data_IF_271379398786
#
_entry.id   IF_271379398786
#
_cell.length_a   1.000
_cell.length_b   1.000
_cell.length_c   1.000
_cell.angle_alpha   90.00
_cell.angle_beta   90.00
_cell.angle_gamma   90.00
#
_symmetry.space_group_name_H-M   'P 1'
#
loop_
_entity.id
_entity.type
_entity.pdbx_description
1 polymer ?
#
# COMPACT_ATOMS: atom_id res chain seq x y z
N UNK A 1 1.91 -19.16 10.57
CA UNK A 1 2.79 -17.62 10.98
C UNK A 1 2.30 -16.68 9.83
N UNK A 2 1.92 -15.63 10.57
CA UNK A 2 1.62 -14.97 10.00
C UNK A 2 2.18 -13.73 8.71
N UNK A 3 1.74 -13.04 7.99
CA UNK A 3 2.38 -12.41 6.97
C UNK A 3 1.89 -11.28 6.91
N UNK A 4 2.82 -10.28 6.19
CA UNK A 4 2.11 -8.92 6.09
C UNK A 4 2.10 -8.95 4.88
N UNK A 5 0.90 -7.63 4.10
CA UNK A 5 0.83 -7.81 2.84
C UNK A 5 0.59 -5.92 2.94
N UNK A 6 1.29 -5.48 1.99
CA UNK A 6 1.78 -4.22 2.23
C UNK A 6 0.91 -3.87 0.84
N UNK A 7 0.09 -2.98 0.86
CA UNK A 7 -0.74 -2.31 -0.62
C UNK A 7 -0.50 -0.92 -0.48
N UNK A 8 0.24 -0.86 -1.36
CA UNK A 8 0.60 1.11 -1.95
C UNK A 8 0.31 1.67 -3.11
N UNK A 9 -0.63 2.47 -2.78
CA UNK A 9 -2.26 2.85 -3.82
C UNK A 9 -1.04 4.02 -4.08
N UNK A 10 -1.13 4.78 -5.66
CA UNK A 10 -0.74 5.74 -5.85
C UNK A 10 -1.38 6.39 -6.77
N UNK A 11 -2.60 5.99 -7.16
CA UNK A 11 -3.66 6.97 -7.69
C UNK A 11 -3.90 8.03 -6.88
N UNK A 12 -4.48 9.03 -7.60
CA UNK A 12 -5.21 10.11 -7.01
C UNK A 12 -6.67 10.54 -7.89
N UNK A 13 -7.63 11.19 -6.45
CA UNK A 13 -8.78 11.33 -7.08
C UNK A 13 -9.51 12.31 -7.20
N UNK A 14 -8.18 13.03 -7.97
CA UNK A 14 -8.45 14.41 -8.86
C UNK A 14 -7.58 14.79 -9.64
N UNK A 15 -7.71 15.83 -10.54
CA UNK A 15 -6.72 16.26 -11.97
C UNK A 15 -5.44 17.01 -11.19
N UNK A 16 -5.19 16.84 -9.97
CA UNK A 16 -3.89 17.21 -9.23
C UNK A 16 -3.24 16.29 -8.89
N UNK A 17 -1.79 16.34 -9.54
CA UNK A 17 -0.56 15.37 -9.11
C UNK A 17 -0.09 15.56 -7.82
N UNK A 18 -0.19 14.72 -6.63
CA UNK A 18 0.77 15.53 -5.53
C UNK A 18 2.13 14.42 -5.02
N UNK A 19 2.34 14.81 -6.23
CA UNK A 19 3.82 13.95 -6.27
C UNK A 19 4.76 13.87 -4.86
N UNK A 20 4.84 14.80 -3.89
CA UNK A 20 5.32 14.71 -2.39
C UNK A 20 4.45 13.54 -1.75
N UNK A 21 3.00 13.34 -1.80
CA UNK A 21 2.85 12.60 -0.72
C UNK A 21 2.90 11.49 -1.51
N UNK A 22 2.69 11.05 -3.04
CA UNK A 22 3.47 9.69 -3.41
C UNK A 22 4.61 9.04 -2.83
N UNK A 23 5.77 10.05 -3.07
CA UNK A 23 7.07 9.92 -2.56
C UNK A 23 6.92 9.49 -1.30
N UNK A 24 5.99 10.23 -0.47
CA UNK A 24 6.08 10.19 1.00
C UNK A 24 5.58 8.29 1.29
N UNK A 25 4.51 7.86 0.69
CA UNK A 25 3.99 6.80 0.62
C UNK A 25 4.90 5.77 -0.03
N UNK A 26 5.82 6.29 -0.50
CA UNK A 26 6.61 5.18 -1.04
C UNK A 26 7.53 4.91 0.00
N UNK A 27 8.15 6.06 0.77
CA UNK A 27 9.03 5.87 1.80
C UNK A 27 8.29 5.08 2.89
N UNK A 28 7.12 5.54 3.09
CA UNK A 28 6.53 4.21 4.56
C UNK A 28 6.34 3.11 4.12
N UNK A 29 6.18 2.28 2.79
CA UNK A 29 5.93 1.30 2.42
C UNK A 29 7.26 0.76 2.53
N UNK A 30 8.41 1.20 2.09
CA UNK A 30 9.70 0.66 2.53
C UNK A 30 10.22 0.31 4.31
N UNK A 31 9.79 1.46 4.74
CA UNK A 31 9.77 2.01 6.39
C UNK A 31 9.18 0.66 7.15
N UNK A 32 7.78 0.21 6.55
CA UNK A 32 7.45 -0.97 7.49
C UNK A 32 6.89 -2.31 6.74
N UNK A 33 7.72 -2.44 5.54
CA UNK A 33 8.47 -3.57 5.39
C UNK A 33 9.94 -3.93 5.71
N UNK A 34 10.55 -2.86 6.28
CA UNK A 34 11.64 -3.00 6.73
C UNK A 34 11.77 -3.59 8.24
N UNK A 35 10.69 -2.91 9.40
CA UNK A 35 9.86 -2.96 10.38
C UNK A 35 9.80 -4.75 10.19
N UNK A 36 8.63 -5.35 9.42
CA UNK A 36 7.91 -6.56 9.54
C UNK A 36 8.96 -7.37 9.20
N UNK A 37 9.95 -7.31 8.21
CA UNK A 37 11.17 -8.35 7.89
C UNK A 37 12.12 -8.09 9.06
N UNK A 38 12.40 -6.99 9.59
CA UNK A 38 13.32 -7.20 11.02
C UNK A 38 12.76 -7.65 12.19
N UNK A 39 11.59 -8.06 11.90
CA UNK A 39 10.80 -8.54 13.15
C UNK A 39 10.54 -10.30 12.98
N UNK A 40 11.37 -10.37 11.86
CA UNK A 40 11.08 -11.85 11.00
C UNK A 40 9.64 -11.80 10.74
N UNK A 41 8.69 -11.01 10.30
CA UNK A 41 7.32 -11.19 9.47
C UNK A 41 7.75 -11.26 8.23
N UNK A 42 7.40 -12.20 7.84
CA UNK A 42 7.63 -12.83 5.82
C UNK A 42 6.41 -11.79 5.31
N UNK A 43 6.84 -10.69 4.32
CA UNK A 43 6.46 -9.47 3.87
C UNK A 43 6.27 -9.68 2.50
N UNK A 44 5.12 -9.44 1.79
CA UNK A 44 4.74 -8.85 0.60
C UNK A 44 4.36 -7.52 0.25
N UNK A 45 4.49 -7.23 -1.06
CA UNK A 45 3.80 -6.18 -1.29
C UNK A 45 3.06 -5.93 -2.53
N UNK A 46 1.89 -5.13 -2.67
CA UNK A 46 1.49 -5.26 -3.94
C UNK A 46 1.31 -3.32 -4.55
N UNK A 47 2.10 -3.04 -5.46
CA UNK A 47 1.71 -1.68 -5.99
C UNK A 47 1.29 -1.51 -7.29
N UNK A 48 0.57 -0.21 -7.63
CA UNK A 48 -0.10 -0.08 -8.62
C UNK A 48 0.65 1.03 -9.48
N UNK A 49 1.99 1.06 -8.90
CA UNK A 49 3.35 1.88 -9.94
C UNK A 49 3.76 1.20 -10.83
N UNK A 50 4.48 1.43 -11.84
CA UNK A 50 5.38 0.63 -13.02
C UNK A 50 6.35 1.23 -12.52
N UNK A 51 7.81 0.19 -12.85
CA UNK A 51 8.27 -0.10 -13.11
C UNK A 51 9.30 0.69 -14.17
N UNK A 52 10.09 1.58 -14.18
CA UNK A 52 10.79 2.17 -15.04
C UNK A 52 11.76 1.37 -15.81
N UNK A 53 12.64 0.51 -15.66
CA UNK A 53 13.02 -0.88 -15.70
C UNK A 53 12.32 -1.42 -17.05
N UNK A 54 11.50 -2.35 -16.42
CA UNK A 54 10.35 -3.26 -16.85
C UNK A 54 9.43 -3.17 -17.48
N UNK A 55 8.75 -1.73 -17.25
CA UNK A 55 7.66 -1.70 -17.91
C UNK A 55 6.38 -1.87 -17.21
N UNK A 56 6.30 -2.92 -16.04
CA UNK A 56 5.55 -3.77 -15.51
C UNK A 56 5.29 -3.26 -14.25
N UNK A 57 4.03 -3.55 -13.77
CA UNK A 57 3.51 -3.12 -12.50
C UNK A 57 4.25 -3.65 -11.29
N UNK A 58 5.04 -3.26 -10.62
CA UNK A 58 6.02 -3.47 -9.43
C UNK A 58 4.92 -4.09 -8.47
N UNK A 59 5.66 -5.45 -8.35
CA UNK A 59 4.89 -6.52 -7.30
C UNK A 59 6.15 -7.26 -6.92
N UNK A 60 5.85 -7.29 -5.40
CA UNK A 60 7.01 -8.64 -4.87
C UNK A 60 6.38 -9.22 -4.09
N UNK A 61 6.60 -10.66 -4.74
CA UNK A 61 6.31 -12.09 -3.62
C UNK A 61 6.43 -11.86 -2.10
N UNK A 62 5.97 -12.70 -1.45
CA UNK A 62 6.00 -13.01 -0.50
C UNK A 62 7.29 -13.37 0.24
N UNK A 63 8.56 -12.67 1.11
CA UNK A 63 9.76 -13.11 1.65
C UNK A 63 9.88 -12.82 2.84
N UNK A 64 11.47 -13.01 3.15
CA UNK A 64 11.56 -13.03 4.42
C UNK A 64 12.78 -12.74 4.42
N UNK A 65 14.11 -11.87 5.74
CA UNK A 65 15.20 -11.75 5.61
C UNK A 65 15.84 -10.69 5.11
N UNK A 66 17.10 -10.21 4.90
CA UNK A 66 17.66 -9.11 4.55
C UNK A 66 17.56 -8.99 2.87
N UNK A 67 17.77 -10.03 2.43
CA UNK A 67 17.62 -10.12 0.88
C UNK A 67 16.50 -9.57 0.40
N UNK A 68 15.05 -9.80 0.72
CA UNK A 68 13.91 -9.59 0.37
C UNK A 68 13.96 -7.99 0.72
N UNK A 69 14.42 -7.06 2.38
CA UNK A 69 14.79 -6.22 2.12
C UNK A 69 15.08 -5.27 1.01
N UNK A 70 16.08 -6.08 0.65
CA UNK A 70 16.98 -5.19 -0.60
C UNK A 70 15.97 -5.38 -2.22
N UNK A 71 15.61 -6.91 -2.24
CA UNK A 71 14.41 -6.99 -3.52
C UNK A 71 13.50 -5.72 -3.54
N UNK A 72 12.59 -4.96 -2.31
CA UNK A 72 11.54 -4.12 -2.04
C UNK A 72 12.34 -2.93 -2.09
N UNK A 73 13.29 -2.66 -1.53
CA UNK A 73 13.83 -1.15 -1.62
C UNK A 73 14.33 -1.23 -3.39
N UNK A 74 14.95 -2.13 -3.67
CA UNK A 74 15.18 -2.08 -5.48
C UNK A 74 13.82 -1.44 -6.11
N UNK A 75 12.89 -2.66 -5.71
CA UNK A 75 11.38 -2.44 -6.68
C UNK A 75 10.95 -0.62 -6.53
N UNK A 76 11.03 -0.09 -5.45
CA UNK A 76 10.78 1.13 -4.58
C UNK A 76 11.17 1.98 -5.41
N UNK A 77 12.64 1.79 -5.49
CA UNK A 77 13.66 2.56 -6.13
C UNK A 77 13.43 2.87 -7.14
N UNK A 78 12.84 1.88 -8.08
CA UNK A 78 11.89 2.14 -9.77
C UNK A 78 10.80 2.23 -9.88
N UNK A 79 10.17 2.83 -8.84
CA UNK A 79 8.46 3.30 -9.70
C UNK A 79 8.79 4.65 -10.24
N UNK A 80 7.99 4.91 -11.52
CA UNK A 80 7.92 5.84 -12.18
C UNK A 80 6.97 6.66 -11.77
N UNK A 81 6.45 7.76 -11.59
CA UNK A 81 5.51 8.49 -10.49
C UNK A 81 4.91 9.21 -12.15
N UNK A 82 5.25 9.13 -13.01
CA UNK A 82 5.05 9.95 -14.43
C UNK A 82 4.08 9.43 -14.97
N UNK A 83 4.07 7.97 -14.97
CA UNK A 83 3.15 6.86 -15.80
C UNK A 83 2.10 6.99 -15.12
N UNK A 84 0.43 6.08 -16.17
CA UNK A 84 -0.19 5.90 -15.59
C UNK A 84 -0.58 4.68 -14.45
N UNK A 85 -1.17 4.73 -13.81
CA UNK A 85 -0.86 3.65 -12.80
C UNK A 85 -2.02 2.59 -13.36
N UNK A 86 -2.14 1.37 -12.84
CA UNK A 86 -3.45 0.10 -12.75
C UNK A 86 -4.32 1.10 -11.45
N UNK A 87 -5.47 0.06 -11.37
CA UNK A 87 -6.34 0.62 -10.95
C UNK A 87 -6.12 -0.63 -9.53
N UNK A 88 -5.93 0.18 -8.26
CA UNK A 88 -5.80 -0.37 -7.20
C UNK A 88 -7.15 -0.67 -6.59
N UNK A 89 -8.46 -0.68 -6.71
CA UNK A 89 -9.48 -1.19 -6.85
C UNK A 89 -9.79 -2.31 -6.98
N UNK A 90 -8.93 -2.67 -9.00
CA UNK A 90 -9.16 -3.66 -8.89
C UNK A 90 -8.27 -5.16 -8.30
N UNK A 91 -7.30 -4.57 -8.44
CA UNK A 91 -6.03 -5.14 -7.73
C UNK A 91 -6.49 -6.16 -6.40
N UNK A 92 -7.34 -5.12 -5.76
CA UNK A 92 -7.67 -5.49 -4.14
C UNK A 92 -9.03 -6.53 -4.58
N UNK A 93 -9.34 -6.18 -5.62
CA UNK A 93 -10.75 -7.68 -5.96
C UNK A 93 -9.62 -8.67 -6.43
N UNK A 94 -8.64 -8.83 -7.26
CA UNK A 94 -7.72 -10.08 -7.45
C UNK A 94 -7.25 -10.63 -6.66
N UNK A 95 -7.16 -10.09 -5.16
CA UNK A 95 -5.91 -10.12 -3.80
C UNK A 95 -7.70 -11.01 -3.10
N UNK A 96 -8.09 -10.25 -3.49
CA UNK A 96 -9.56 -10.89 -2.52
C UNK A 96 -9.89 -12.22 -2.98
N UNK A 97 -9.88 -12.49 -4.33
CA UNK A 97 -10.12 -13.85 -4.78
C UNK A 97 -9.52 -14.73 -4.54
N UNK A 98 -7.98 -14.23 -4.64
CA UNK A 98 -7.17 -15.59 -4.16
C UNK A 98 -6.53 -15.77 -2.90
N UNK A 99 -6.92 -14.76 -1.88
CA UNK A 99 -7.03 -14.91 -0.59
C UNK A 99 -8.11 -16.02 0.28
N UNK A 100 -9.52 -15.71 -0.80
CA UNK A 100 -10.74 -16.46 -0.15
C UNK A 100 -10.84 -17.95 0.54
N UNK A 101 -9.58 -18.89 -0.56
CA UNK A 101 -9.43 -20.06 -0.24
C UNK A 101 -7.95 -20.52 0.40
N UNK A 102 -7.74 -19.48 1.21
CA UNK A 102 -6.10 -19.23 1.65
C UNK A 102 -6.43 -19.48 3.17
N UNK A 103 -5.55 -20.79 3.56
CA UNK A 103 -5.52 -20.79 5.04
C UNK A 103 -4.24 -20.10 6.23
N UNK A 104 -3.91 -19.28 5.22
CA UNK A 104 -3.35 -17.78 5.97
C UNK A 104 -4.27 -16.75 6.21
N UNK A 105 -4.15 -15.85 7.36
CA UNK A 105 -4.76 -14.95 7.86
C UNK A 105 -3.81 -13.37 7.60
N UNK A 106 -3.61 -13.10 6.84
CA UNK A 106 -2.24 -11.65 6.67
C UNK A 106 -3.03 -10.13 7.62
N UNK A 107 -1.60 -9.80 7.87
CA UNK A 107 -2.07 -8.42 8.45
C UNK A 107 -2.20 -7.72 6.63
N UNK A 108 -3.20 -6.97 6.67
CA UNK A 108 -3.25 -6.10 5.56
C UNK A 108 -2.63 -4.51 5.68
N UNK A 109 -2.10 -3.80 5.12
CA UNK A 109 -1.49 -3.03 5.78
C UNK A 109 -2.05 -1.84 4.13
N UNK A 110 -2.98 -0.56 3.88
CA UNK A 110 -2.97 0.24 2.86
C UNK A 110 -2.11 1.56 3.17
N UNK A 111 -1.27 1.97 1.91
CA UNK A 111 -1.03 3.32 2.36
C UNK A 111 -1.41 4.20 0.85
N UNK A 112 -2.13 5.02 1.19
CA UNK A 112 -3.57 5.19 0.24
C UNK A 112 -3.32 6.97 0.58
N UNK A 113 -3.29 8.18 0.11
CA UNK A 113 -3.95 9.11 0.45
C UNK A 113 -5.79 9.28 -0.98
N UNK A 114 -5.38 8.23 -1.67
CA UNK A 114 -6.75 8.56 -2.20
C UNK A 114 -7.52 7.53 -1.26
N UNK A 115 -8.98 7.66 -1.32
CA UNK A 115 -10.04 7.34 -0.29
C UNK A 115 -11.58 7.31 -0.54
N UNK A 116 -11.46 6.90 -2.13
CA UNK A 116 -12.56 6.65 -2.95
C UNK A 116 -13.74 5.71 -2.08
N UNK A 117 -14.93 5.71 -2.51
CA UNK A 117 -15.78 4.53 -1.58
C UNK A 117 -15.35 3.26 -2.39
N UNK A 118 -15.08 3.75 -3.69
CA UNK A 118 -14.88 1.82 -4.38
C UNK A 118 -13.56 1.15 -4.14
N UNK A 119 -12.54 1.91 -3.62
CA UNK A 119 -11.74 2.00 -2.83
C UNK A 119 -11.49 0.77 -1.37
N UNK A 120 -12.27 1.72 -1.17
CA UNK A 120 -12.65 1.51 0.40
C UNK A 120 -13.79 0.03 0.69
N UNK A 121 -14.80 0.36 -0.23
CA UNK A 121 -15.71 -0.81 -0.27
C UNK A 121 -14.42 -2.39 -0.33
N UNK A 122 -13.42 -2.31 -1.74
CA UNK A 122 -12.76 -3.83 -2.05
C UNK A 122 -11.90 -3.73 -1.07
N UNK A 123 -11.29 -2.54 -0.15
CA UNK A 123 -10.05 -3.16 0.72
C UNK A 123 -11.07 -3.44 2.38
N UNK A 124 -12.63 -3.31 2.08
CA UNK A 124 -13.04 -4.13 3.37
C UNK A 124 -13.32 -5.36 2.73
N UNK A 125 -13.80 -5.40 1.55
CA UNK A 125 -14.05 -6.83 1.38
C UNK A 125 -13.03 -7.77 1.61
N UNK A 126 -11.37 -7.30 1.62
CA UNK A 126 -10.32 -8.18 1.08
C UNK A 126 -9.83 -8.26 2.82
N UNK A 127 -10.34 -7.39 3.90
CA UNK A 127 -9.39 -7.32 5.14
C UNK A 127 -10.47 -8.52 6.03
N UNK A 128 -11.64 -9.31 5.62
CA UNK A 128 -12.08 -10.21 5.89
C UNK A 128 -11.72 -11.69 5.41
N UNK A 129 -10.54 -11.81 5.04
CA UNK A 129 -9.60 -12.95 4.67
C UNK A 129 -8.81 -12.71 5.88
N UNK A 130 -8.36 -11.67 6.55
CA UNK A 130 -6.78 -11.37 7.13
C UNK A 130 -7.45 -11.21 8.59
N UNK A 131 -6.28 -11.17 9.70
CA UNK A 131 -6.54 -10.97 11.02
C UNK A 131 -6.85 -9.77 11.33
N UNK A 132 -5.69 -8.55 10.73
CA UNK A 132 -6.50 -7.27 10.92
C UNK A 132 -5.81 -6.44 10.11
N UNK A 133 -5.96 -4.77 9.95
CA UNK A 133 -5.76 -4.15 8.79
C UNK A 133 -5.71 -2.73 9.50
N UNK A 134 -4.81 -2.18 8.52
CA UNK A 134 -4.25 -0.89 8.87
C UNK A 134 -4.37 0.21 7.82
N UNK A 135 -5.10 1.54 7.86
CA UNK A 135 -4.83 2.40 6.62
C UNK A 135 -4.20 3.29 7.17
N UNK A 136 -2.99 3.65 6.46
CA UNK A 136 -1.85 4.67 6.67
C UNK A 136 -2.28 5.73 5.35
N UNK A 137 -3.06 7.17 5.45
CA UNK A 137 -3.50 8.22 4.94
C UNK A 137 -2.29 9.15 4.99
N UNK A 138 -1.64 9.58 3.74
CA UNK A 138 -0.36 10.58 3.72
C UNK A 138 -1.54 11.74 3.26
N UNK A 139 -1.18 12.89 3.85
CA UNK A 139 -2.34 13.74 3.63
C UNK A 139 -2.03 14.87 3.94
N UNK A 140 -1.92 15.79 3.56
CA UNK A 140 -1.48 17.62 3.56
C UNK A 140 -2.16 18.01 4.90
N UNK A 141 -2.37 18.81 5.55
CA UNK A 141 -2.93 19.33 6.64
C UNK A 141 -4.24 19.83 6.19
N UNK A 142 -4.54 20.71 5.10
CA UNK A 142 -5.93 21.09 4.42
C UNK A 142 -7.14 20.36 4.28
N UNK A 143 -6.07 18.81 4.04
CA UNK A 143 -6.85 17.48 3.39
C UNK A 143 -7.84 16.93 4.22
N UNK A 144 -8.71 16.33 4.40
CA UNK A 144 -9.83 15.43 4.53
C UNK A 144 -9.47 13.97 5.28
N UNK A 145 -9.32 13.40 6.15
CA UNK A 145 -9.44 12.34 6.41
C UNK A 145 -10.56 11.44 6.04
N UNK A 146 -10.92 10.90 5.49
CA UNK A 146 -12.18 10.49 4.44
C UNK A 146 -12.56 8.87 5.16
N UNK A 147 -11.46 8.36 5.55
CA UNK A 147 -11.27 6.81 5.91
C UNK A 147 -12.74 6.43 6.49
N UNK A 148 -13.67 5.63 6.44
CA UNK A 148 -14.42 4.90 7.71
C UNK A 148 -13.89 3.85 8.53
N UNK A 149 -14.55 3.97 9.18
CA UNK A 149 -14.13 3.40 10.60
C UNK A 149 -14.95 1.67 10.51
N UNK A 150 -14.41 0.71 10.68
CA UNK A 150 -14.71 -0.57 10.57
C UNK A 150 -14.24 -1.66 11.90
N UNK A 151 -14.79 -2.26 11.99
CA UNK A 151 -14.15 -3.13 12.70
C UNK A 151 -12.53 -4.18 12.07
N UNK A 152 -11.36 -4.57 13.08
CA UNK A 152 -10.44 -4.75 12.82
C UNK A 152 -9.47 -4.01 11.87
N UNK A 153 -9.85 -2.71 11.96
CA UNK A 153 -8.97 -1.72 10.47
C UNK A 153 -8.76 -0.27 11.94
N UNK A 154 -7.40 -0.30 11.84
CA UNK A 154 -6.72 0.98 12.15
C UNK A 154 -6.72 2.03 10.72
N UNK A 155 -6.84 3.63 11.03
CA UNK A 155 -6.32 4.52 10.66
C UNK A 155 -5.64 5.16 11.01
N UNK A 156 -4.09 5.63 10.55
CA UNK A 156 -3.66 6.72 10.85
C UNK A 156 -3.70 7.97 9.72
N UNK A 157 -3.74 8.72 10.15
CA UNK A 157 -3.39 9.87 9.18
C UNK A 157 -1.60 10.42 9.39
N UNK A 158 -1.33 10.45 8.53
CA UNK A 158 0.26 10.53 8.32
C UNK A 158 0.27 12.28 7.90
N UNK A 159 0.23 13.00 9.15
CA UNK A 159 0.56 14.31 7.94
C UNK A 159 2.04 14.45 7.60
N UNK A 160 1.99 15.35 6.60
CA UNK A 160 2.78 15.70 6.05
C UNK A 160 2.81 17.12 5.21
N UNK A 161 3.81 18.04 5.60
CA UNK A 161 4.36 19.37 5.18
C UNK A 161 4.31 19.71 3.91
N UNK A 162 4.04 20.87 3.07
CA UNK A 162 4.40 20.57 2.18
C UNK A 162 5.20 21.72 1.67
N UNK A 163 5.96 21.33 0.94
CA UNK A 163 7.54 22.12 0.29
C UNK A 163 7.22 23.48 0.69
N UNK A 164 8.09 23.94 1.39
CA UNK A 164 8.16 25.53 1.41
C UNK A 164 9.03 26.13 0.05
N UNK A 165 8.86 26.71 -1.19
CA UNK A 165 8.75 27.28 -1.80
C UNK A 165 9.98 28.55 -1.50
#
# INVERSE_FOLDING_TARGET
SQEAIIILNLETETVWVYEQLHEIAIRLAASISYYFLNTGVPTRMICNGSDCITDQVAVIPTGSGLRHVNAIAEVLARIDLTRTVVSCTDQLHDLTNKMANSTSAPLYIMISNSMSNSLQDAFEQLIKTGSSAMWIAPLYEDMELRVRKIPNMDIIRWEVNKYEN
#
